data_IF_240239327299
#
_entry.id   IF_240239327299
#
_cell.length_a   1.000
_cell.length_b   1.000
_cell.length_c   1.000
_cell.angle_alpha   90.00
_cell.angle_beta   90.00
_cell.angle_gamma   90.00
#
_symmetry.space_group_name_H-M   'P 1'
#
loop_
_entity.id
_entity.type
_entity.pdbx_description
1 polymer ?
#
# COMPACT_ATOMS: atom_id res chain seq x y z
N UNK A 1 3.52 -27.45 9.19
CA UNK A 1 3.13 -26.21 9.69
C UNK A 1 3.65 -25.01 9.16
N UNK A 2 2.27 -24.01 9.04
CA UNK A 2 2.73 -22.76 8.14
C UNK A 2 3.57 -21.82 9.01
N UNK A 3 5.04 -21.63 8.80
CA UNK A 3 5.58 -20.88 9.55
C UNK A 3 5.73 -19.56 8.35
N UNK A 4 5.38 -18.25 9.22
CA UNK A 4 5.78 -16.67 8.25
C UNK A 4 6.61 -16.31 9.41
N UNK A 5 7.77 -15.85 8.48
CA UNK A 5 8.79 -14.59 9.23
C UNK A 5 8.17 -13.25 8.86
N UNK A 6 7.98 -12.04 9.59
CA UNK A 6 7.71 -10.99 9.47
C UNK A 6 9.33 -9.87 9.60
N UNK A 7 9.36 -9.20 8.62
CA UNK A 7 10.42 -8.50 8.36
C UNK A 7 10.22 -6.95 8.46
N UNK A 8 10.20 -6.14 9.82
CA UNK A 8 9.96 -5.11 10.24
C UNK A 8 11.30 -3.90 9.68
N UNK A 9 11.33 -2.77 9.41
CA UNK A 9 11.90 -1.64 9.38
C UNK A 9 12.81 -1.33 10.08
N UNK A 10 12.57 -1.76 11.44
CA UNK A 10 13.84 -1.01 12.69
C UNK A 10 14.79 -1.87 12.70
N UNK A 11 15.46 -0.65 13.17
CA UNK A 11 17.14 -0.91 13.47
C UNK A 11 17.70 -2.56 13.53
N UNK A 12 17.00 -3.35 14.39
CA UNK A 12 17.56 -4.73 14.78
C UNK A 12 16.93 -5.95 13.57
N UNK A 13 16.49 -5.10 12.65
CA UNK A 13 16.30 -5.60 11.63
C UNK A 13 17.73 -6.32 10.69
N UNK A 14 17.83 -7.69 10.35
CA UNK A 14 19.22 -8.67 10.25
C UNK A 14 19.66 -8.26 8.68
N UNK A 15 20.65 -7.27 8.60
CA UNK A 15 21.34 -7.26 7.37
C UNK A 15 20.65 -8.02 6.12
N UNK A 16 20.49 -9.20 6.58
CA UNK A 16 20.60 -10.19 5.26
C UNK A 16 19.47 -11.64 5.91
N UNK A 17 18.48 -11.92 4.41
CA UNK A 17 17.79 -12.96 4.96
C UNK A 17 18.20 -14.34 5.86
N UNK A 18 17.74 -14.22 7.09
CA UNK A 18 17.53 -15.73 7.78
C UNK A 18 17.45 -16.58 6.41
N UNK A 19 18.64 -17.62 6.37
CA UNK A 19 18.44 -18.72 5.16
C UNK A 19 18.33 -19.59 6.24
N UNK A 20 17.45 -20.41 5.40
CA UNK A 20 16.60 -21.88 6.31
C UNK A 20 15.61 -21.98 7.05
N UNK A 21 14.55 -22.77 6.73
CA UNK A 21 13.93 -23.11 7.16
C UNK A 21 12.82 -22.81 6.34
N UNK A 22 11.33 -23.74 6.32
CA UNK A 22 10.00 -23.48 5.61
C UNK A 22 9.84 -22.36 6.00
N UNK A 23 10.17 -20.85 5.73
CA UNK A 23 9.34 -20.00 6.31
C UNK A 23 8.70 -19.02 4.78
N UNK A 24 7.23 -18.73 4.88
CA UNK A 24 6.49 -17.75 3.91
C UNK A 24 7.26 -16.37 4.26
N UNK A 25 7.58 -15.22 3.64
CA UNK A 25 9.11 -14.52 3.60
C UNK A 25 7.72 -13.17 4.11
N UNK A 26 7.40 -12.42 5.03
CA UNK A 26 7.14 -10.87 5.05
C UNK A 26 7.73 -9.69 4.87
N UNK A 27 8.04 -8.74 3.95
CA UNK A 27 8.97 -7.63 4.40
C UNK A 27 7.93 -6.29 4.44
N UNK A 28 8.51 -5.50 4.65
CA UNK A 28 7.83 -3.75 5.10
C UNK A 28 8.36 -2.94 3.96
N UNK A 29 7.73 -2.49 3.11
CA UNK A 29 8.59 -1.33 2.49
C UNK A 29 10.00 -1.22 2.11
N UNK A 30 10.63 -0.68 2.57
CA UNK A 30 12.12 -0.73 1.95
C UNK A 30 12.98 -1.55 1.54
N UNK A 31 12.58 -2.61 2.64
CA UNK A 31 13.58 -3.99 2.39
C UNK A 31 14.03 -4.54 1.10
N UNK A 32 12.88 -4.43 -0.11
CA UNK A 32 12.88 -4.65 -0.79
C UNK A 32 14.30 -4.58 -1.67
N UNK A 33 15.35 -3.27 -0.79
CA UNK A 33 16.35 -2.95 -1.13
C UNK A 33 17.68 -3.89 -1.60
N UNK A 34 17.01 -4.38 0.16
CA UNK A 34 18.21 -5.14 0.50
C UNK A 34 17.85 -6.64 0.12
N UNK A 35 16.72 -7.39 0.29
CA UNK A 35 16.84 -8.44 0.00
C UNK A 35 15.25 -8.84 -0.43
N UNK A 36 15.16 -9.95 -1.26
CA UNK A 36 13.53 -10.54 -2.14
C UNK A 36 12.98 -10.85 -0.96
N UNK A 37 11.82 -11.40 -0.67
CA UNK A 37 10.82 -11.38 -0.01
C UNK A 37 9.59 -12.34 -0.36
N UNK A 38 8.83 -12.69 0.18
CA UNK A 38 7.74 -13.94 -0.71
C UNK A 38 6.21 -12.60 -0.63
N UNK A 39 6.36 -11.92 0.32
CA UNK A 39 5.37 -10.68 0.22
C UNK A 39 6.07 -9.67 0.72
N UNK A 40 6.07 -8.79 -0.41
CA UNK A 40 6.42 -7.37 0.20
C UNK A 40 4.74 -6.19 0.57
N UNK A 41 4.88 -5.48 2.00
CA UNK A 41 4.07 -4.73 2.02
C UNK A 41 4.08 -3.31 2.18
N UNK A 42 3.45 -2.36 1.27
CA UNK A 42 3.72 -1.14 1.53
C UNK A 42 2.11 -0.26 1.91
N UNK A 43 2.10 0.59 2.72
CA UNK A 43 1.16 1.20 3.38
C UNK A 43 1.51 3.10 2.63
N UNK A 44 2.43 3.43 2.54
CA UNK A 44 2.57 4.66 1.98
C UNK A 44 2.96 4.78 0.21
N UNK A 45 2.41 5.65 -0.04
CA UNK A 45 2.04 5.83 -1.71
C UNK A 45 3.03 6.25 -2.05
N UNK A 46 3.89 6.67 -1.64
CA UNK A 46 5.23 7.38 -2.50
C UNK A 46 6.49 5.85 -2.15
N UNK A 47 6.32 5.16 -0.70
CA UNK A 47 7.12 3.86 -1.62
C UNK A 47 6.37 3.00 -2.11
N UNK A 48 4.89 3.17 -2.48
CA UNK A 48 4.27 2.27 -3.14
C UNK A 48 4.88 2.41 -4.68
N UNK A 49 4.72 3.60 -5.18
CA UNK A 49 5.91 4.16 -6.70
C UNK A 49 6.97 4.10 -6.44
N UNK A 50 7.64 3.78 -5.27
CA UNK A 50 9.21 3.92 -5.48
C UNK A 50 9.60 2.47 -5.75
N UNK A 51 8.65 1.33 -4.79
CA UNK A 51 8.74 0.20 -5.14
C UNK A 51 8.02 -0.39 -6.83
N UNK A 52 7.49 0.08 -7.51
CA UNK A 52 6.81 0.09 -8.32
C UNK A 52 7.79 0.26 -9.92
N UNK A 53 8.55 1.70 -9.33
CA UNK A 53 9.28 2.34 -10.08
C UNK A 53 10.87 1.41 -10.53
N UNK A 54 10.86 0.92 -9.81
CA UNK A 54 11.95 0.13 -9.45
C UNK A 54 11.92 -1.22 -9.90
N UNK A 55 10.83 -1.78 -10.42
CA UNK A 55 10.39 -3.07 -11.48
C UNK A 55 10.46 -4.02 -10.41
N UNK A 56 10.63 -3.77 -9.01
CA UNK A 56 10.67 -4.68 -7.98
C UNK A 56 8.92 -5.14 -7.86
N UNK A 57 8.24 -4.61 -8.25
CA UNK A 57 6.36 -4.80 -8.03
C UNK A 57 6.57 -5.83 -9.68
N UNK A 58 7.04 -5.94 -10.35
CA UNK A 58 6.77 -6.43 -11.71
C UNK A 58 7.55 -8.12 -11.87
N UNK A 59 7.86 -8.14 -10.98
CA UNK A 59 8.64 -10.06 -10.82
C UNK A 59 7.98 -10.21 -9.02
N UNK A 60 8.22 -9.59 -8.18
CA UNK A 60 7.73 -10.14 -6.69
C UNK A 60 6.36 -9.70 -6.64
N UNK A 61 5.60 -10.27 -5.24
CA UNK A 61 4.43 -9.99 -4.81
C UNK A 61 4.43 -9.05 -3.90
N UNK A 62 3.70 -7.92 -4.45
CA UNK A 62 3.03 -6.74 -3.59
C UNK A 62 2.22 -6.40 -3.19
N UNK A 63 1.86 -6.09 -1.74
CA UNK A 63 0.36 -5.51 -1.14
C UNK A 63 0.45 -3.97 -0.75
N UNK A 64 -0.33 -3.63 -1.98
CA UNK A 64 -0.18 -1.99 -1.82
C UNK A 64 -1.55 -1.75 -1.24
N UNK A 65 -1.74 -0.13 -0.48
CA UNK A 65 -3.34 0.05 0.11
C UNK A 65 -3.71 1.14 -1.40
N UNK A 66 -4.78 1.29 -0.87
CA UNK A 66 -5.48 2.07 -1.85
C UNK A 66 -5.25 2.28 -3.43
N UNK A 67 -4.96 0.99 -4.21
CA UNK A 67 -4.33 0.06 -5.98
C UNK A 67 -5.56 0.16 -6.72
N UNK A 68 -5.60 0.88 -7.55
CA UNK A 68 -7.07 0.77 -8.20
C UNK A 68 -6.59 0.53 -9.58
N UNK A 69 -7.00 0.33 -10.61
CA UNK A 69 -6.78 0.70 -12.18
C UNK A 69 -8.00 1.64 -12.33
N UNK A 70 -7.38 2.13 -13.25
CA UNK A 70 -8.41 3.18 -13.64
C UNK A 70 -8.78 2.60 -15.32
N UNK A 71 -9.83 2.90 -15.92
CA UNK A 71 -10.54 2.60 -17.18
C UNK A 71 -9.61 3.28 -18.08
N UNK A 72 -9.43 2.94 -19.35
CA UNK A 72 -8.73 3.59 -20.22
C UNK A 72 -9.54 5.12 -20.38
N UNK A 73 -8.77 6.08 -21.08
CA UNK A 73 -9.13 7.44 -21.08
C UNK A 73 -9.24 8.32 -19.87
N UNK A 74 -9.29 7.66 -18.43
CA UNK A 74 -9.28 8.57 -17.37
C UNK A 74 -8.42 9.58 -17.20
N UNK A 75 -9.51 10.70 -16.64
CA UNK A 75 -8.67 12.15 -17.16
C UNK A 75 -8.32 12.35 -15.59
N UNK A 76 -6.94 12.24 -15.17
CA UNK A 76 -6.92 12.56 -13.65
C UNK A 76 -7.07 14.02 -13.21
N UNK A 77 -7.33 14.60 -13.92
CA UNK A 77 -7.77 16.33 -13.57
C UNK A 77 -9.53 16.58 -13.02
N UNK A 78 -10.19 15.29 -13.14
CA UNK A 78 -11.43 15.32 -13.33
C UNK A 78 -11.54 14.56 -11.74
N UNK A 79 -10.52 14.21 -10.83
CA UNK A 79 -10.40 13.71 -9.50
C UNK A 79 -9.54 14.57 -8.43
N UNK A 80 -8.99 15.24 -8.75
CA UNK A 80 -8.15 15.65 -7.89
C UNK A 80 -8.60 17.29 -7.39
N UNK A 81 -9.07 17.28 -6.10
CA UNK A 81 -9.53 18.28 -5.72
C UNK A 81 -8.85 19.53 -5.15
N UNK A 82 -7.42 19.52 -5.17
CA UNK A 82 -6.10 20.53 -5.08
C UNK A 82 -5.54 20.12 -6.16
N UNK A 83 -4.70 21.12 -6.57
CA UNK A 83 -3.53 21.47 -7.77
C UNK A 83 -2.55 21.22 -6.90
N UNK A 84 -1.92 20.53 -5.64
CA UNK A 84 -0.99 20.58 -5.19
C UNK A 84 -0.80 19.13 -4.84
N UNK A 85 -1.53 18.26 -5.44
CA UNK A 85 -1.30 16.91 -5.63
C UNK A 85 0.21 16.44 -5.93
N UNK A 86 1.27 16.16 -5.87
CA UNK A 86 2.12 16.06 -6.77
C UNK A 86 1.80 15.27 -8.00
N UNK A 87 1.51 16.06 -9.41
CA UNK A 87 1.81 15.17 -10.70
C UNK A 87 3.06 14.58 -10.73
N UNK A 88 3.07 13.47 -10.58
CA UNK A 88 4.03 12.79 -11.25
C UNK A 88 4.08 12.73 -12.82
N UNK A 89 5.01 13.48 -13.60
CA UNK A 89 4.93 13.39 -14.79
C UNK A 89 3.81 12.63 -15.61
N UNK A 90 2.73 13.39 -16.30
CA UNK A 90 2.19 12.12 -16.98
C UNK A 90 2.84 11.48 -17.85
N UNK A 91 2.96 10.73 -17.81
CA UNK A 91 3.77 9.67 -19.20
C UNK A 91 2.63 9.76 -20.41
N UNK A 92 3.26 10.20 -21.74
CA UNK A 92 3.03 10.28 -23.07
C UNK A 92 1.96 9.32 -22.84
N UNK A 93 0.59 9.93 -24.11
CA UNK A 93 -0.72 9.22 -24.07
C UNK A 93 -0.44 8.10 -25.04
N UNK A 94 -0.91 7.07 -24.93
CA UNK A 94 -0.64 5.73 -25.08
C UNK A 94 -0.07 4.13 -23.95
N UNK A 95 -0.01 4.34 -22.83
CA UNK A 95 -0.10 3.82 -22.11
C UNK A 95 -1.48 2.84 -21.88
N UNK A 96 -1.62 1.88 -21.58
CA UNK A 96 -2.42 0.68 -21.29
C UNK A 96 -3.35 0.57 -20.15
N UNK A 97 -2.58 1.33 -19.26
CA UNK A 97 -3.30 1.16 -17.55
C UNK A 97 -2.51 2.36 -16.84
N UNK A 98 -3.28 2.69 -16.14
CA UNK A 98 -2.90 3.54 -14.78
C UNK A 98 -3.34 3.08 -13.50
N UNK A 99 -3.09 3.45 -12.62
CA UNK A 99 -3.21 2.78 -11.06
C UNK A 99 -3.04 4.14 -10.18
N UNK A 100 -4.54 4.63 -9.52
CA UNK A 100 -4.35 5.54 -8.73
C UNK A 100 -4.17 4.83 -7.48
N UNK A 101 -3.32 5.80 -6.84
CA UNK A 101 -2.79 5.31 -5.27
C UNK A 101 -3.42 7.11 -4.76
N UNK A 102 -4.15 6.78 -3.18
CA UNK A 102 -4.49 8.18 -2.46
C UNK A 102 -5.55 7.70 -1.25
N UNK A 103 -5.98 8.59 -0.72
CA UNK A 103 -7.23 8.28 -0.10
C UNK A 103 -7.70 9.72 -0.94
N UNK A 104 -8.79 9.01 -1.50
CA UNK A 104 -9.96 9.73 -1.74
C UNK A 104 -11.06 10.26 -1.07
N UNK A 105 -11.95 11.24 -1.14
CA UNK A 105 -13.39 11.20 -0.27
C UNK A 105 -14.00 10.38 0.58
N UNK A 106 -14.26 9.20 -0.36
CA UNK A 106 -14.55 8.26 -0.02
C UNK A 106 -14.50 7.64 1.01
N UNK A 107 -12.98 7.31 0.73
CA UNK A 107 -12.29 6.57 1.65
C UNK A 107 -12.52 7.26 3.05
N UNK A 108 -11.95 8.42 2.87
CA UNK A 108 -11.87 9.42 3.99
C UNK A 108 -13.53 9.16 5.12
N UNK A 109 -14.70 9.35 4.34
CA UNK A 109 -15.68 9.39 4.43
C UNK A 109 -15.91 8.23 5.34
N UNK A 110 -15.52 7.38 4.54
CA UNK A 110 -15.80 5.46 5.01
C UNK A 110 -14.66 5.15 6.56
N UNK A 111 -13.61 5.87 6.49
CA UNK A 111 -12.77 5.51 7.63
C UNK A 111 -13.51 6.40 8.47
N UNK A 112 -14.16 7.83 9.10
CA UNK A 112 -14.65 8.67 10.04
C UNK A 112 -16.15 7.85 10.29
N UNK A 113 -16.96 6.65 9.24
CA UNK A 113 -17.97 6.10 9.89
C UNK A 113 -17.51 4.64 10.37
N UNK A 114 -16.39 4.58 9.92
CA UNK A 114 -15.78 3.05 10.98
C UNK A 114 -15.59 3.66 12.75
N UNK A 115 -14.34 4.73 12.42
CA UNK A 115 -14.47 5.72 13.49
C UNK A 115 -15.10 5.57 14.81
N UNK A 116 -16.46 6.07 14.21
CA UNK A 116 -17.61 6.48 14.98
C UNK A 116 -18.35 5.40 15.46
N UNK A 117 -18.06 3.85 15.24
CA UNK A 117 -18.85 2.54 15.64
C UNK A 117 -18.11 2.42 16.65
N UNK A 118 -16.56 2.59 16.57
CA UNK A 118 -15.68 2.04 17.77
C UNK A 118 -15.93 3.12 18.88
N UNK A 119 -15.84 4.19 18.49
CA UNK A 119 -16.00 5.49 19.48
C UNK A 119 -17.24 6.51 19.21
N UNK A 120 -18.28 6.24 19.51
CA UNK A 120 -19.08 7.33 19.31
C UNK A 120 -18.93 8.69 19.75
N UNK A 121 -18.63 9.15 20.55
CA UNK A 121 -17.97 10.29 21.40
C UNK A 121 -16.63 11.25 20.16
N UNK A 122 -16.49 10.31 19.12
CA UNK A 122 -15.22 11.13 18.79
C UNK A 122 -15.86 12.98 17.83
N UNK A 123 -14.73 13.44 17.90
CA UNK A 123 -15.47 14.70 17.56
C UNK A 123 -15.16 14.28 15.80
N UNK A 124 -16.30 14.81 14.87
CA UNK A 124 -16.02 14.18 13.54
C UNK A 124 -15.86 15.27 12.75
N UNK A 125 -15.43 16.42 13.43
CA UNK A 125 -15.05 17.58 12.35
C UNK A 125 -13.72 17.72 12.49
N UNK A 126 -13.16 17.42 13.62
CA UNK A 126 -11.63 17.31 13.74
C UNK A 126 -10.93 16.15 13.09
N UNK A 127 -11.57 15.08 13.06
CA UNK A 127 -10.93 13.81 12.33
C UNK A 127 -11.02 13.98 11.26
N UNK A 128 -12.15 15.16 10.22
CA UNK A 128 -12.69 15.28 8.96
C UNK A 128 -11.32 16.54 8.57
N UNK A 129 -11.46 17.38 9.41
CA UNK A 129 -9.91 18.39 9.11
C UNK A 129 -9.12 17.60 8.79
N UNK A 130 -8.52 16.84 10.26
CA UNK A 130 -6.98 16.18 9.64
C UNK A 130 -7.13 15.39 8.47
N UNK A 131 -8.18 14.15 8.34
CA UNK A 131 -8.26 13.69 7.26
C UNK A 131 -8.10 14.32 5.83
N UNK A 132 -8.82 15.58 5.90
CA UNK A 132 -8.91 16.17 4.69
C UNK A 132 -7.43 17.06 4.30
N UNK A 133 -6.23 17.15 5.14
CA UNK A 133 -4.85 16.96 4.67
C UNK A 133 -4.68 15.74 4.01
N UNK A 134 -4.60 14.85 4.54
CA UNK A 134 -4.29 13.62 4.05
C UNK A 134 -4.88 13.11 2.31
N UNK A 135 -6.20 14.40 1.88
CA UNK A 135 -6.57 13.54 0.58
C UNK A 135 -5.94 14.28 -0.30
N UNK A 136 -5.20 13.09 -0.85
CA UNK A 136 -3.96 13.29 -2.17
C UNK A 136 -4.45 12.06 -2.80
N UNK A 137 -3.79 12.15 -4.13
CA UNK A 137 -4.18 11.25 -4.90
C UNK A 137 -2.54 11.44 -5.81
N UNK A 138 -1.98 9.99 -5.67
CA UNK A 138 -1.08 9.65 -6.41
C UNK A 138 -1.64 9.11 -7.55
N UNK A 139 -0.98 9.20 -9.14
CA UNK A 139 -1.35 8.70 -9.90
C UNK A 139 -0.15 8.35 -10.40
N UNK A 140 -0.13 6.56 -10.16
CA UNK A 140 1.19 5.70 -10.79
C UNK A 140 0.40 5.42 -12.44
N UNK A 141 1.50 5.69 -13.61
CA UNK A 141 0.79 5.23 -14.45
C UNK A 141 2.00 3.94 -15.09
N UNK A 142 1.19 2.63 -15.68
CA UNK A 142 2.13 1.80 -15.52
C UNK A 142 2.12 1.22 -17.01
N UNK A 143 2.88 0.53 -17.81
CA UNK A 143 2.86 0.44 -19.39
C UNK A 143 1.70 -1.02 -19.38
N UNK A 144 2.15 -1.88 -18.37
CA UNK A 144 0.87 -3.22 -17.88
C UNK A 144 0.92 -3.26 -16.75
N UNK A 145 -0.34 -3.72 -16.70
CA UNK A 145 -1.17 -3.94 -15.42
C UNK A 145 -0.52 -5.58 -15.18
N UNK A 146 0.21 -5.90 -13.80
CA UNK A 146 0.40 -7.04 -13.44
C UNK A 146 -0.26 -7.77 -12.21
N UNK A 147 -0.40 -9.01 -12.11
CA UNK A 147 -1.04 -9.97 -11.02
C UNK A 147 -0.52 -9.90 -9.92
N UNK A 148 0.51 -9.05 -9.61
CA UNK A 148 2.02 -8.95 -8.46
C UNK A 148 1.54 -8.14 -7.77
N UNK A 149 0.71 -7.46 -7.82
CA UNK A 149 0.45 -5.95 -7.23
C UNK A 149 -1.24 -6.07 -6.67
N UNK A 150 -1.26 -6.78 -5.18
CA UNK A 150 -2.57 -6.93 -4.67
C UNK A 150 -2.61 -5.48 -3.75
N UNK A 151 -4.15 -5.43 -4.09
CA UNK A 151 -4.63 -4.07 -3.42
C UNK A 151 -5.04 -4.99 -1.97
N UNK A 152 -4.67 -4.09 -0.75
CA UNK A 152 -5.00 -4.13 0.61
C UNK A 152 -6.92 -3.85 0.80
N UNK A 153 -7.31 -5.08 1.05
CA UNK A 153 -8.74 -4.67 0.93
C UNK A 153 -9.30 -3.74 2.04
N UNK A 154 -8.35 -3.88 3.31
CA UNK A 154 -8.75 -3.16 4.26
C UNK A 154 -7.43 -2.63 5.38
N UNK A 155 -7.41 -1.09 4.57
CA UNK A 155 -6.16 -0.33 5.35
C UNK A 155 -6.22 0.44 6.66
N UNK A 156 -6.21 0.16 7.75
CA UNK A 156 -6.80 -0.17 8.69
C UNK A 156 -5.80 1.39 9.08
N UNK A 157 -5.02 2.00 8.37
CA UNK A 157 -4.42 3.17 9.12
C UNK A 157 -3.27 2.45 10.06
N UNK A 158 -2.76 1.00 9.91
CA UNK A 158 -1.43 0.51 10.22
C UNK A 158 -0.37 0.59 9.50
N UNK A 159 0.36 0.37 10.88
CA UNK A 159 2.34 0.44 9.87
C UNK A 159 1.79 -0.41 8.91
N UNK A 160 2.79 -0.54 7.83
CA UNK A 160 3.28 -1.83 7.25
C UNK A 160 3.79 -3.00 7.83
N UNK A 161 4.45 -2.70 9.00
CA UNK A 161 5.00 -4.00 9.64
C UNK A 161 3.58 -4.90 10.21
N UNK A 162 2.59 -3.56 10.80
CA UNK A 162 1.74 -4.40 11.10
C UNK A 162 0.53 -5.34 10.28
N UNK A 163 0.37 -4.21 9.31
CA UNK A 163 -0.28 -4.84 7.86
C UNK A 163 0.35 -5.85 7.84
N UNK A 164 1.66 -6.16 7.55
CA UNK A 164 2.11 -7.48 7.18
C UNK A 164 1.74 -8.51 7.90
N UNK A 165 1.98 -8.33 9.31
CA UNK A 165 1.54 -9.36 10.41
C UNK A 165 0.21 -9.92 10.24
N UNK A 166 -0.90 -8.83 10.28
CA UNK A 166 -2.23 -9.14 9.68
C UNK A 166 -2.49 -10.28 8.67
N UNK A 167 -1.71 -10.00 7.41
CA UNK A 167 -1.99 -10.53 6.36
C UNK A 167 -1.42 -12.04 6.33
N UNK A 168 -0.08 -11.81 7.60
CA UNK A 168 0.26 -13.37 7.43
C UNK A 168 -0.73 -14.19 8.35
N UNK A 169 -1.32 -13.64 9.51
CA UNK A 169 -2.52 -14.23 10.45
C UNK A 169 -3.39 -14.99 9.20
N UNK A 170 -3.72 -13.61 8.39
CA UNK A 170 -4.74 -14.09 7.47
C UNK A 170 -4.41 -14.81 6.85
N UNK A 171 -3.32 -15.38 6.31
CA UNK A 171 -3.18 -16.01 4.85
C UNK A 171 -2.52 -17.42 5.75
N UNK A 172 -3.03 -17.64 6.88
CA UNK A 172 -3.18 -18.59 7.62
C UNK A 172 -1.36 -19.57 8.29
N UNK A 173 -1.18 -18.36 8.59
CA UNK A 173 -0.01 -18.66 9.63
C UNK A 173 -0.39 -19.11 11.29
N UNK A 174 0.46 -20.43 11.41
CA UNK A 174 0.03 -21.37 12.77
C UNK A 174 1.22 -20.56 13.39
N UNK A 175 2.51 -19.93 12.86
CA UNK A 175 3.23 -19.40 13.72
C UNK A 175 3.96 -18.36 13.12
N UNK A 176 4.02 -17.45 13.90
CA UNK A 176 5.04 -15.86 13.16
C UNK A 176 6.06 -15.27 14.05
N UNK A 177 6.98 -15.10 13.54
CA UNK A 177 8.32 -14.85 13.89
C UNK A 177 8.72 -13.69 13.45
#
# INVERSE_FOLDING_TARGET
MNRHLVYGNGESRPIQPIIGGDFITWGCNAIYRDFVVDNLVSVDYAMQQEIYQSEYAMKNKCWFTDWEVLPAGFNPQMVMPNNDAPIFETPQLGRRSCVVQGKTQDTVEANIKEALQHNPDIDVDDLRQKAQKDVGMYITWVEEYNDKVINIDYPKGWSAGNTALYLACKFGAEEVY
#
